data_IF_910100913391
#
_entry.id   IF_910100913391
#
_cell.length_a   1.000
_cell.length_b   1.000
_cell.length_c   1.000
_cell.angle_alpha   90.00
_cell.angle_beta   90.00
_cell.angle_gamma   90.00
#
_symmetry.space_group_name_H-M   'P 1'
#
loop_
_entity.id
_entity.type
_entity.pdbx_description
1 polymer ?
#
# COMPACT_ATOMS: atom_id res chain seq x y z
N UNK A 1 -21.85 33.18 7.80
CA UNK A 1 -22.02 32.25 6.94
C UNK A 1 -21.81 31.21 6.95
N UNK A 2 -22.56 30.12 6.13
CA UNK A 2 -22.64 28.55 6.83
C UNK A 2 -21.33 27.80 5.33
N UNK A 3 -19.98 28.26 5.79
CA UNK A 3 -18.80 27.09 4.79
C UNK A 3 -19.45 26.14 4.88
N UNK A 4 -19.98 25.74 3.62
CA UNK A 4 -20.00 24.42 3.34
C UNK A 4 -18.41 23.51 2.57
N UNK A 5 -18.06 22.17 2.95
CA UNK A 5 -17.22 21.55 2.59
C UNK A 5 -18.06 20.71 1.08
N UNK A 6 -17.09 20.87 -0.32
CA UNK A 6 -17.45 19.74 -0.83
C UNK A 6 -15.98 18.76 -1.41
N UNK A 7 -16.53 17.39 -1.59
CA UNK A 7 -15.55 16.93 -2.19
C UNK A 7 -15.09 17.53 -3.32
N UNK A 8 -13.25 17.09 -2.75
CA UNK A 8 -13.10 17.61 -4.09
C UNK A 8 -13.08 16.74 -5.55
N UNK A 9 -12.49 17.07 -6.29
CA UNK A 9 -12.37 16.32 -7.72
C UNK A 9 -11.09 15.15 -7.68
N UNK A 10 -11.64 13.87 -7.94
CA UNK A 10 -10.30 13.28 -7.95
C UNK A 10 -9.28 13.57 -9.31
N UNK A 11 -8.13 13.56 -9.20
CA UNK A 11 -6.97 13.94 -10.07
C UNK A 11 -6.25 13.00 -10.99
N UNK A 12 -6.65 11.97 -10.39
CA UNK A 12 -6.23 10.36 -10.96
C UNK A 12 -7.66 9.47 -11.37
N UNK A 13 -8.27 10.16 -12.08
CA UNK A 13 -9.36 9.56 -12.67
C UNK A 13 -9.07 8.39 -13.81
N UNK A 14 -8.56 8.79 -14.88
CA UNK A 14 -7.64 8.57 -15.98
C UNK A 14 -6.28 7.66 -16.29
N UNK A 15 -5.93 8.06 -14.90
CA UNK A 15 -4.36 7.35 -15.23
C UNK A 15 -4.00 6.99 -13.73
N UNK A 16 -4.35 5.72 -13.07
CA UNK A 16 -3.57 5.48 -11.96
C UNK A 16 -2.42 5.53 -11.88
N UNK A 17 -1.39 5.76 -10.43
CA UNK A 17 -0.12 4.98 -10.00
C UNK A 17 -0.07 3.79 -9.76
N UNK A 18 0.80 3.21 -10.71
CA UNK A 18 0.33 1.46 -10.56
C UNK A 18 2.16 1.36 -9.50
N UNK A 19 1.78 -0.16 -8.92
CA UNK A 19 2.78 -0.32 -8.06
C UNK A 19 4.21 -0.37 -8.17
N UNK A 20 4.39 -0.93 -9.80
CA UNK A 20 5.94 -0.62 -10.40
C UNK A 20 6.57 1.06 -10.44
N UNK A 21 6.12 1.83 -10.32
CA UNK A 21 6.01 3.30 -11.08
C UNK A 21 6.46 3.59 -9.94
N UNK A 22 5.81 3.59 -8.71
CA UNK A 22 5.56 3.84 -7.23
C UNK A 22 6.82 3.43 -6.59
N UNK A 23 7.20 2.02 -6.88
CA UNK A 23 8.11 1.69 -6.47
C UNK A 23 9.79 2.12 -6.97
N UNK A 24 9.53 2.06 -8.58
CA UNK A 24 10.72 1.76 -9.33
C UNK A 24 11.02 3.11 -9.58
N UNK A 25 10.40 4.10 -10.08
CA UNK A 25 10.68 5.25 -10.94
C UNK A 25 10.67 6.20 -9.99
N UNK A 26 11.05 7.22 -9.57
CA UNK A 26 13.05 6.64 -9.63
C UNK A 26 13.25 5.37 -8.57
N UNK A 27 14.32 4.44 -8.98
CA UNK A 27 14.49 3.69 -8.04
C UNK A 27 15.26 3.85 -6.95
N UNK A 28 14.77 2.96 -5.65
CA UNK A 28 14.96 2.85 -4.48
C UNK A 28 16.63 2.63 -4.31
N UNK A 29 17.45 3.76 -3.65
CA UNK A 29 19.01 3.77 -3.95
C UNK A 29 19.03 2.58 -2.71
N UNK A 30 20.08 1.54 -2.59
CA UNK A 30 20.69 0.94 -1.51
C UNK A 30 20.25 1.65 -0.07
N UNK A 31 20.95 2.57 -0.21
CA UNK A 31 21.59 3.40 1.13
C UNK A 31 20.25 4.21 1.74
N UNK A 32 19.20 4.32 0.86
CA UNK A 32 17.56 4.96 1.46
C UNK A 32 17.47 4.21 3.28
N UNK A 33 16.99 5.94 3.83
CA UNK A 33 16.63 4.73 5.19
C UNK A 33 15.33 4.05 5.15
N UNK A 34 15.07 3.42 6.02
CA UNK A 34 14.37 2.27 5.51
C UNK A 34 14.33 0.96 4.95
N UNK A 35 14.76 0.92 4.03
CA UNK A 35 15.08 0.06 2.78
C UNK A 35 15.79 -1.19 2.87
N UNK A 36 15.99 -1.55 4.50
CA UNK A 36 16.31 -2.98 4.90
C UNK A 36 15.48 -4.19 4.26
N UNK A 37 15.60 -5.25 3.53
CA UNK A 37 15.09 -6.62 3.59
C UNK A 37 15.12 -7.52 4.19
N UNK A 38 13.93 -7.66 4.41
CA UNK A 38 13.31 -8.78 5.19
C UNK A 38 13.84 -10.11 4.75
N UNK A 39 14.57 -10.85 5.56
CA UNK A 39 14.74 -12.41 5.31
C UNK A 39 13.61 -13.41 5.88
N UNK A 40 13.52 -14.38 4.23
CA UNK A 40 12.23 -15.24 4.07
C UNK A 40 12.74 -16.35 5.12
N UNK A 41 11.48 -17.25 5.18
CA UNK A 41 11.89 -18.61 5.47
C UNK A 41 11.59 -19.05 4.06
N UNK A 42 12.58 -20.38 3.86
CA UNK A 42 12.01 -21.16 2.76
C UNK A 42 11.08 -21.88 2.63
N UNK A 43 10.33 -21.94 3.62
CA UNK A 43 9.18 -22.03 3.27
C UNK A 43 8.31 -21.08 2.45
N UNK A 44 8.27 -20.24 3.10
CA UNK A 44 7.58 -18.79 2.54
C UNK A 44 8.21 -18.48 0.85
N UNK A 45 9.74 -18.55 1.04
CA UNK A 45 10.40 -18.46 -0.64
C UNK A 45 9.57 -19.59 -1.52
N UNK A 46 9.69 -20.55 -1.21
CA UNK A 46 8.94 -21.97 -1.80
C UNK A 46 7.27 -21.37 -2.39
N UNK A 47 6.75 -20.86 -1.34
CA UNK A 47 5.04 -20.74 -1.81
C UNK A 47 5.06 -19.89 -2.54
N UNK A 48 5.58 -17.99 -2.43
CA UNK A 48 5.88 -17.39 -3.52
C UNK A 48 6.45 -17.74 -4.61
N UNK A 49 7.25 -18.70 -5.19
CA UNK A 49 7.76 -18.99 -6.03
C UNK A 49 6.15 -19.96 -7.46
N UNK A 50 5.20 -20.17 -6.27
CA UNK A 50 4.01 -20.61 -6.86
C UNK A 50 3.02 -19.35 -7.32
N UNK A 51 3.25 -18.12 -6.69
CA UNK A 51 2.21 -17.21 -6.65
C UNK A 51 2.39 -16.53 -7.47
N UNK A 52 1.38 -16.06 -8.86
CA UNK A 52 1.94 -15.06 -9.65
C UNK A 52 1.15 -13.45 -9.27
N UNK A 53 1.71 -12.48 -10.26
CA UNK A 53 1.27 -11.06 -9.51
C UNK A 53 0.07 -11.30 -9.70
N UNK A 54 -0.31 -10.30 -8.25
CA UNK A 54 -1.42 -9.78 -8.10
C UNK A 54 -2.55 -11.25 -7.52
N UNK A 55 -2.38 -12.34 -6.94
CA UNK A 55 -2.45 -13.84 -6.50
C UNK A 55 -1.96 -13.73 -5.16
N UNK A 56 -2.82 -14.43 -4.48
CA UNK A 56 -2.43 -14.83 -3.30
C UNK A 56 -2.68 -16.39 -2.69
N UNK A 57 -2.20 -16.94 -1.48
CA UNK A 57 -2.54 -18.57 -1.65
C UNK A 57 -3.42 -19.50 -1.69
N UNK A 58 -4.46 -18.57 -1.72
CA UNK A 58 -6.12 -19.78 -2.01
C UNK A 58 -6.00 -19.44 -3.56
N UNK A 59 -5.61 -18.74 -4.09
CA UNK A 59 -5.89 -17.78 -5.88
C UNK A 59 -4.91 -19.14 -6.55
N UNK A 60 -3.79 -18.94 -6.11
CA UNK A 60 -2.38 -19.59 -6.73
C UNK A 60 -2.48 -21.70 -6.90
N UNK A 61 -1.77 -22.16 -7.05
CA UNK A 61 -1.88 -23.19 -7.36
C UNK A 61 -0.78 -24.07 -6.70
N UNK A 62 -0.89 -23.91 -5.26
CA UNK A 62 0.38 -24.49 -4.73
C UNK A 62 0.39 -25.89 -4.70
N UNK A 63 2.04 -26.56 -4.62
CA UNK A 63 1.80 -28.39 -4.46
C UNK A 63 1.10 -28.29 -2.95
N UNK A 64 0.48 -29.76 -2.93
CA UNK A 64 0.01 -29.89 -1.52
C UNK A 64 0.82 -30.11 -0.36
N UNK A 65 1.81 -30.33 -0.42
CA UNK A 65 3.07 -29.70 0.79
C UNK A 65 3.36 -28.69 0.69
N UNK A 66 3.14 -27.42 0.33
CA UNK A 66 3.08 -26.06 0.28
C UNK A 66 1.78 -25.19 0.43
N UNK A 67 0.45 -25.85 0.66
CA UNK A 67 -1.26 -25.13 0.77
C UNK A 67 -1.35 -24.81 2.37
N UNK A 68 -1.87 -24.33 2.99
CA UNK A 68 -1.71 -23.57 4.21
C UNK A 68 -3.61 -24.55 4.74
N UNK A 69 -3.13 -25.00 5.65
CA UNK A 69 -4.11 -25.81 6.57
C UNK A 69 -4.41 -24.63 7.57
N UNK A 70 -5.35 -23.48 6.93
CA UNK A 70 -5.69 -22.93 8.04
C UNK A 70 -7.34 -23.22 8.52
N UNK A 71 -7.66 -23.51 9.58
CA UNK A 71 -8.97 -23.58 10.16
C UNK A 71 -9.71 -21.90 10.44
N UNK A 72 -11.20 -21.88 9.59
CA UNK A 72 -11.71 -20.29 9.68
C UNK A 72 -11.47 -19.48 8.64
N UNK A 73 -12.22 -18.68 9.03
CA UNK A 73 -11.67 -17.60 7.81
C UNK A 73 -10.39 -17.41 7.14
N UNK A 74 -10.35 -17.39 5.80
CA UNK A 74 -9.00 -16.96 4.70
C UNK A 74 -8.90 -15.28 4.71
N UNK A 75 -7.74 -15.15 4.77
CA UNK A 75 -7.54 -13.70 4.59
C UNK A 75 -6.99 -13.79 3.35
N UNK A 76 -7.92 -12.60 2.40
CA UNK A 76 -7.44 -12.58 1.44
C UNK A 76 -5.72 -11.81 0.84
N UNK A 77 -5.43 -11.97 2.07
CA UNK A 77 -3.86 -10.67 2.06
C UNK A 77 -2.79 -12.15 2.30
N UNK A 78 -3.30 -13.23 2.41
CA UNK A 78 -2.24 -14.72 2.87
C UNK A 78 -1.21 -14.62 1.63
N UNK A 79 0.10 -14.67 1.52
CA UNK A 79 0.78 -14.42 0.99
C UNK A 79 0.71 -13.48 -0.50
N UNK A 80 -0.10 -12.64 -0.11
CA UNK A 80 -0.52 -11.83 -1.45
C UNK A 80 0.58 -10.95 -1.90
N UNK A 81 0.64 -11.09 -3.41
CA UNK A 81 1.69 -10.40 -4.28
C UNK A 81 0.83 -8.88 -4.75
N UNK A 82 1.91 -7.94 -4.76
CA UNK A 82 1.18 -7.16 -5.63
C UNK A 82 1.29 -7.13 -7.26
N UNK A 83 0.06 -6.57 -8.08
CA UNK A 83 0.07 -6.43 -9.50
C UNK A 83 0.86 -5.32 -9.84
N UNK A 84 2.27 -5.29 -10.67
CA UNK A 84 2.77 -4.07 -11.03
C UNK A 84 2.15 -3.25 -11.66
N UNK A 85 1.20 -3.90 -12.33
CA UNK A 85 0.36 -2.56 -13.34
C UNK A 85 -1.27 -2.05 -12.79
N UNK A 86 -1.21 -2.38 -11.39
CA UNK A 86 -2.52 -1.86 -10.93
C UNK A 86 -1.64 -1.00 -9.55
N UNK A 87 -2.98 0.01 -8.73
CA UNK A 87 -2.62 0.64 -7.88
C UNK A 87 -2.47 -0.39 -6.97
N UNK A 88 -1.99 -0.11 -5.52
CA UNK A 88 -1.53 -1.17 -4.55
C UNK A 88 -3.53 -1.37 -3.89
N UNK A 89 -3.07 -2.51 -3.21
CA UNK A 89 -4.12 -2.45 -2.05
C UNK A 89 -3.67 -1.97 -1.17
N UNK A 90 -4.74 -1.76 0.14
CA UNK A 90 -4.46 -1.50 1.37
C UNK A 90 -2.95 -1.87 1.93
N UNK A 91 -2.28 -0.77 2.19
CA UNK A 91 -0.96 -1.39 2.97
C UNK A 91 -1.60 -1.29 4.37
N UNK A 92 -1.31 -2.15 5.06
CA UNK A 92 -1.40 -2.42 6.47
C UNK A 92 -0.53 -2.52 7.01
N UNK A 93 -0.59 -2.12 8.23
CA UNK A 93 0.89 -2.47 9.49
C UNK A 93 0.96 -3.93 9.95
N UNK A 94 0.02 -4.55 9.46
CA UNK A 94 0.34 -5.92 9.94
C UNK A 94 1.77 -6.85 8.94
N UNK A 95 2.62 -7.73 9.77
CA UNK A 95 3.33 -8.60 8.73
C UNK A 95 3.79 -9.71 9.64
N UNK A 96 4.01 -10.67 9.56
CA UNK A 96 4.43 -11.77 9.87
C UNK A 96 3.62 -12.98 9.79
N UNK A 97 3.82 -14.25 9.29
CA UNK A 97 3.01 -15.00 9.46
C UNK A 97 1.96 -15.14 7.66
N UNK A 98 2.53 -14.97 6.71
CA UNK A 98 2.59 -14.82 5.71
C UNK A 98 1.84 -13.68 5.27
N UNK A 99 1.15 -12.53 6.10
CA UNK A 99 0.41 -11.10 5.99
C UNK A 99 1.42 -9.91 5.35
N UNK A 100 2.51 -10.10 5.24
CA UNK A 100 3.40 -9.12 4.54
C UNK A 100 2.66 -8.73 3.22
N UNK A 101 2.79 -7.47 3.06
CA UNK A 101 3.36 -7.46 1.08
C UNK A 101 4.44 -7.73 0.63
N UNK A 102 3.97 -8.66 -0.46
CA UNK A 102 4.85 -9.41 -1.11
C UNK A 102 5.57 -8.67 -2.73
N UNK A 103 6.69 -8.41 -3.11
CA UNK A 103 6.71 -8.14 -4.53
C UNK A 103 6.01 -9.12 -5.80
N UNK A 104 6.13 -8.69 -6.99
CA UNK A 104 5.54 -9.05 -7.69
C UNK A 104 6.32 -10.18 -8.45
N UNK A 105 7.63 -10.17 -8.25
CA UNK A 105 8.59 -10.89 -8.95
C UNK A 105 9.06 -11.46 -8.37
N UNK A 106 10.09 -10.63 -6.91
CA UNK A 106 10.99 -11.12 -6.12
C UNK A 106 10.09 -12.06 -5.27
N UNK A 107 10.95 -13.13 -4.48
CA UNK A 107 10.08 -14.00 -3.52
C UNK A 107 10.76 -13.20 -2.25
N UNK A 108 10.28 -12.33 -2.21
CA UNK A 108 10.27 -11.40 -0.35
C UNK A 108 9.11 -10.76 -0.56
N UNK A 109 9.37 -9.85 1.18
CA UNK A 109 8.33 -8.99 1.56
C UNK A 109 8.83 -7.70 0.74
N UNK A 110 7.76 -6.25 0.69
CA UNK A 110 8.34 -5.42 0.15
C UNK A 110 9.59 -4.73 1.78
N UNK A 111 10.26 -3.83 1.22
CA UNK A 111 10.97 -3.13 2.23
C UNK A 111 10.12 -2.13 2.98
N UNK A 112 9.91 -1.89 4.54
CA UNK A 112 9.58 -0.76 4.35
C UNK A 112 9.55 0.73 3.49
N UNK A 113 10.46 1.05 3.42
CA UNK A 113 10.93 2.28 2.46
C UNK A 113 9.88 2.08 1.19
N UNK A 114 9.75 0.43 0.27
CA UNK A 114 8.85 0.61 -0.80
C UNK A 114 7.19 0.89 -0.16
N UNK A 115 6.96 0.24 0.93
CA UNK A 115 5.71 0.65 1.50
C UNK A 115 5.41 1.85 2.09
N UNK A 116 6.46 3.01 2.14
CA UNK A 116 6.09 4.11 2.30
C UNK A 116 5.84 4.70 0.89
N UNK A 117 6.60 4.40 -0.24
CA UNK A 117 6.07 4.79 -1.50
C UNK A 117 4.97 4.70 -1.88
N UNK A 118 4.11 3.50 -1.52
CA UNK A 118 3.12 3.10 -1.82
C UNK A 118 2.22 4.02 -1.12
N UNK A 119 2.55 4.48 -0.19
CA UNK A 119 2.00 6.06 0.50
C UNK A 119 1.94 6.90 0.35
N UNK A 120 2.97 7.47 -0.35
CA UNK A 120 2.84 8.32 -1.47
C UNK A 120 4.17 9.28 -0.08
N UNK A 121 4.85 8.31 0.78
CA UNK A 121 5.43 9.10 1.72
C UNK A 121 7.20 9.23 0.57
N UNK A 122 7.83 10.85 0.39
CA UNK A 122 8.96 10.93 0.01
C UNK A 122 9.95 9.94 0.85
N UNK A 123 11.10 9.91 0.35
CA UNK A 123 11.96 9.22 0.28
C UNK A 123 12.76 10.07 1.07
N UNK A 124 13.15 10.90 1.31
CA UNK A 124 13.59 11.99 2.58
C UNK A 124 13.07 11.42 3.86
N UNK A 125 11.25 11.64 4.03
CA UNK A 125 11.28 11.22 5.33
C UNK A 125 11.53 9.92 6.01
N UNK A 126 12.22 10.21 7.27
CA UNK A 126 12.62 8.86 8.14
C UNK A 126 11.68 8.36 8.98
N UNK A 127 11.54 7.52 8.78
CA UNK A 127 11.06 6.12 9.96
C UNK A 127 12.04 6.02 11.15
N UNK A 128 11.08 6.56 12.28
CA UNK A 128 12.24 6.28 13.92
C UNK A 128 11.77 4.63 14.35
N UNK A 129 12.43 4.04 14.91
CA UNK A 129 12.28 2.52 16.00
C UNK A 129 12.57 1.32 14.74
N UNK A 130 12.16 0.37 15.58
CA UNK A 130 12.41 -1.26 15.16
C UNK A 130 11.74 -1.39 13.35
N UNK A 131 12.18 -2.53 12.85
CA UNK A 131 12.00 -2.58 11.46
C UNK A 131 9.68 -2.61 11.61
N UNK A 132 9.56 -3.39 12.73
CA UNK A 132 8.06 -3.60 12.73
C UNK A 132 7.02 -2.67 13.05
N UNK A 133 7.71 -2.06 14.08
CA UNK A 133 7.34 -0.20 14.36
C UNK A 133 7.18 0.34 13.35
N UNK A 134 8.28 0.65 12.50
CA UNK A 134 8.01 1.55 11.40
C UNK A 134 7.04 0.71 10.15
N UNK A 135 6.92 -0.43 9.93
CA UNK A 135 5.97 -1.08 9.17
C UNK A 135 4.52 -0.69 9.72
N UNK A 136 4.15 -0.79 11.35
CA UNK A 136 3.21 -0.28 11.81
C UNK A 136 2.83 1.17 11.59
N UNK A 137 3.78 2.14 11.38
CA UNK A 137 3.91 3.32 10.79
C UNK A 137 3.15 3.85 10.22
N UNK A 138 3.82 2.77 9.03
CA UNK A 138 3.62 3.52 7.44
C UNK A 138 1.87 2.86 6.97
N UNK A 139 1.50 1.35 7.71
CA UNK A 139 0.27 1.00 7.48
C UNK A 139 -0.87 1.32 8.19
N UNK A 140 -0.17 2.88 9.32
CA UNK A 140 -1.95 3.10 10.01
C UNK A 140 -1.67 4.69 9.76
N UNK A 141 -0.75 5.15 8.67
CA UNK A 141 -1.07 6.15 7.92
C UNK A 141 -2.00 6.25 6.96
N UNK A 142 -1.76 7.59 6.59
CA UNK A 142 -3.14 7.87 5.46
C UNK A 142 -1.98 8.17 4.40
N UNK A 143 -2.39 8.05 3.33
CA UNK A 143 -1.64 8.70 2.25
C UNK A 143 -1.60 9.89 1.59
N UNK A 144 0.08 10.34 1.75
CA UNK A 144 -0.02 11.65 2.26
C UNK A 144 0.20 12.68 0.97
N UNK A 145 -0.16 12.27 -0.41
CA UNK A 145 -0.61 12.87 -1.53
C UNK A 145 -2.34 12.91 -1.29
N UNK A 146 -3.10 11.95 -1.11
CA UNK A 146 -4.51 12.03 -0.68
C UNK A 146 -5.21 12.47 0.10
N UNK A 147 -4.31 13.41 1.38
CA UNK A 147 -4.83 13.63 2.53
C UNK A 147 -4.24 15.04 2.50
N UNK A 148 -3.42 15.08 1.71
CA UNK A 148 -2.81 16.83 1.16
C UNK A 148 -4.18 17.66 0.19
N UNK A 149 -4.61 16.60 -0.99
CA UNK A 149 -5.68 17.77 -1.54
C UNK A 149 -6.75 17.67 -0.83
N UNK A 150 -7.57 16.79 0.38
CA UNK A 150 -7.94 16.87 1.23
C UNK A 150 -8.09 17.89 1.96
N UNK A 151 -7.06 18.66 2.42
CA UNK A 151 -6.63 19.61 3.12
C UNK A 151 -6.58 20.93 2.30
N UNK A 152 -6.21 20.76 1.39
CA UNK A 152 -5.92 22.23 0.45
C UNK A 152 -7.70 22.18 0.33
N UNK A 153 -8.41 21.05 0.06
CA UNK A 153 -9.71 21.71 -0.44
C UNK A 153 -10.50 22.78 1.36
N UNK A 154 -10.14 21.76 2.25
CA UNK A 154 -10.66 22.54 3.36
C UNK A 154 -9.90 23.66 3.69
N UNK A 155 -9.14 24.30 3.28
CA UNK A 155 -8.22 25.85 3.53
C UNK A 155 -8.96 26.20 2.68
N UNK A 156 -9.35 25.87 1.24
CA UNK A 156 -10.04 26.62 0.12
C UNK A 156 -11.44 26.66 0.43
N UNK A 157 -12.20 25.96 1.14
CA UNK A 157 -13.51 26.25 2.07
C UNK A 157 -13.49 27.45 3.23
N UNK A 158 -12.56 27.69 3.80
CA UNK A 158 -12.68 28.25 4.93
C UNK A 158 -11.76 29.82 4.16
N UNK A 159 -11.38 29.67 3.26
CA UNK A 159 -10.49 31.01 2.26
C UNK A 159 -11.95 31.21 1.50
N UNK A 160 -13.14 30.91 1.45
CA UNK A 160 -13.78 31.03 0.42
C UNK A 160 -13.70 30.94 -0.86
N UNK A 161 -12.82 30.19 -1.34
CA UNK A 161 -12.20 29.77 -2.50
C UNK A 161 -12.72 28.65 -3.83
N UNK A 162 -13.04 28.81 -4.42
CA UNK A 162 -13.98 27.82 -5.78
C UNK A 162 -12.90 26.94 -5.85
N UNK A 163 -13.19 25.71 -5.85
CA UNK A 163 -12.44 24.67 -6.19
C UNK A 163 -13.18 23.48 -6.83
N UNK A 164 -12.60 22.81 -7.67
CA UNK A 164 -13.22 21.49 -8.65
C UNK A 164 -13.48 20.35 -7.68
N UNK A 165 -14.99 20.05 -7.59
CA UNK A 165 -15.45 19.35 -6.44
C UNK A 165 -16.73 18.28 -7.39
N UNK A 166 -16.96 17.10 -6.74
CA UNK A 166 -18.47 16.16 -7.00
C UNK A 166 -18.71 16.06 -5.74
N UNK A 167 -20.26 15.54 -6.15
CA UNK A 167 -20.97 15.48 -5.89
C UNK A 167 -20.62 14.61 -4.46
N UNK A 168 -21.54 14.53 -3.39
CA UNK A 168 -20.95 13.60 -2.26
C UNK A 168 -21.97 12.39 -2.55
N UNK A 169 -21.58 11.28 -2.36
CA UNK A 169 -22.17 9.86 -2.34
C UNK A 169 -22.85 9.66 -1.29
N UNK A 170 -22.97 10.57 -0.06
CA UNK A 170 -23.54 10.22 1.45
C UNK A 170 -24.86 11.02 1.31
N UNK A 171 -25.78 9.80 1.05
CA UNK A 171 -27.14 10.05 1.35
C UNK A 171 -27.43 10.98 2.52
N UNK A 172 -27.57 11.78 3.18
CA UNK A 172 -28.16 12.83 4.07
C UNK A 172 -27.87 11.65 5.50
N UNK A 173 -26.85 11.57 6.04
CA UNK A 173 -25.91 11.88 7.22
C UNK A 173 -27.23 12.75 8.05
#
# INVERSE_FOLDING_TARGET
MKLKFKIPKPTTLNRFKNCKDAITQPPINSDCPNHDFTKQSTNVIKRLKHIKPGENAWTADLPENLKLNVKGAKLSMIYKRLDPQKPSYTITGSGGGGTHVYHWIENRALTNRARARLQTFPDDFIFHGSKESVRRQIGMAVPVDGVRYILEAILKTFADVEYESIESNLKNL
#
